data_IF_578769139213
#
_entry.id   IF_578769139213
#
_cell.length_a   1.000
_cell.length_b   1.000
_cell.length_c   1.000
_cell.angle_alpha   90.00
_cell.angle_beta   90.00
_cell.angle_gamma   90.00
#
_symmetry.space_group_name_H-M   'P 1'
#
loop_
_entity.id
_entity.type
_entity.pdbx_description
1 polymer ?
#
# COMPACT_ATOMS: atom_id res chain seq x y z
N UNK A 1 53.19 1.77 23.51
CA UNK A 1 51.82 2.62 23.21
C UNK A 1 50.99 1.07 22.35
N UNK A 2 50.00 1.22 23.41
CA UNK A 2 48.89 -0.09 23.66
C UNK A 2 47.59 -0.20 22.10
N UNK A 3 48.06 -0.56 21.42
CA UNK A 3 46.81 -0.83 20.56
C UNK A 3 45.67 -1.63 21.25
N UNK A 4 44.62 -0.79 21.95
CA UNK A 4 43.66 -2.03 22.66
C UNK A 4 42.69 -2.53 21.54
N UNK A 5 42.92 -3.73 21.62
CA UNK A 5 41.68 -4.91 20.99
C UNK A 5 40.54 -4.32 21.02
N UNK A 6 40.16 -3.74 19.70
CA UNK A 6 38.48 -4.11 19.88
C UNK A 6 38.21 -5.07 19.08
N UNK A 7 37.84 -6.42 20.17
CA UNK A 7 37.15 -7.93 19.79
C UNK A 7 35.70 -7.56 19.25
N UNK A 8 35.50 -7.39 18.43
CA UNK A 8 34.24 -7.31 18.21
C UNK A 8 33.37 -8.45 17.22
N UNK A 9 32.96 -9.50 18.40
CA UNK A 9 32.65 -10.87 18.20
C UNK A 9 31.58 -11.02 16.99
N UNK A 10 32.03 -11.57 16.16
CA UNK A 10 31.41 -11.48 14.91
C UNK A 10 30.15 -12.68 15.04
N UNK A 11 28.94 -12.56 15.26
CA UNK A 11 28.22 -13.35 15.24
C UNK A 11 27.38 -13.69 14.35
N UNK A 12 27.48 -14.94 13.86
CA UNK A 12 26.87 -15.32 12.79
C UNK A 12 25.04 -16.04 13.22
N UNK A 13 24.27 -15.30 12.54
CA UNK A 13 23.02 -15.70 12.71
C UNK A 13 22.23 -15.67 11.14
N UNK A 14 21.51 -16.24 11.00
CA UNK A 14 21.09 -16.54 9.52
C UNK A 14 19.78 -15.69 9.50
N UNK A 15 19.59 -13.97 9.17
CA UNK A 15 19.25 -12.88 9.32
C UNK A 15 19.53 -11.78 9.57
N UNK A 16 19.73 -11.01 8.46
CA UNK A 16 20.34 -9.61 8.35
C UNK A 16 21.34 -9.41 9.80
N UNK A 17 22.32 -9.70 10.36
CA UNK A 17 23.15 -9.20 11.21
C UNK A 17 24.44 -8.62 10.90
N UNK A 18 24.84 -8.50 9.68
CA UNK A 18 25.74 -8.12 9.71
C UNK A 18 25.93 -6.38 10.20
N UNK A 19 26.00 -6.08 11.10
CA UNK A 19 26.26 -4.26 11.34
C UNK A 19 27.87 -3.64 10.47
N UNK A 20 26.92 -3.37 9.27
CA UNK A 20 28.14 -2.59 8.45
C UNK A 20 27.63 -2.91 7.03
N UNK A 21 28.95 -2.50 6.35
CA UNK A 21 28.77 -2.53 4.76
C UNK A 21 28.95 -3.51 4.28
N UNK A 22 28.56 -4.65 3.18
CA UNK A 22 28.90 -5.73 3.17
C UNK A 22 29.22 -5.77 1.48
N UNK A 23 30.25 -6.44 1.01
CA UNK A 23 30.46 -6.19 -0.48
C UNK A 23 30.67 -8.31 -1.13
N UNK A 24 30.14 -8.00 -2.40
CA UNK A 24 29.68 -9.30 -3.10
C UNK A 24 31.56 -9.65 -2.80
N UNK A 25 31.66 -11.39 -2.90
CA UNK A 25 32.94 -11.72 -2.82
C UNK A 25 33.47 -11.83 -4.70
N UNK A 26 34.64 -10.86 -4.70
CA UNK A 26 35.34 -10.67 -6.17
C UNK A 26 36.78 -11.54 -5.85
N UNK A 27 37.56 -11.82 -7.07
CA UNK A 27 38.58 -12.61 -7.02
C UNK A 27 39.66 -11.89 -6.72
N UNK A 28 39.71 -10.30 -6.17
CA UNK A 28 40.52 -9.92 -5.45
C UNK A 28 40.73 -9.80 -3.81
N UNK A 29 39.10 -10.04 -3.47
CA UNK A 29 38.96 -9.61 -2.41
C UNK A 29 39.15 -11.69 -1.54
N UNK A 30 38.91 -12.45 -2.68
CA UNK A 30 39.23 -13.85 -2.11
C UNK A 30 40.73 -14.13 -2.41
N UNK A 31 41.72 -12.84 -3.12
CA UNK A 31 43.23 -13.63 -2.38
C UNK A 31 43.58 -12.85 -1.58
N UNK A 32 43.03 -11.67 -1.21
CA UNK A 32 43.36 -10.98 0.02
C UNK A 32 43.27 -12.20 1.30
N UNK A 33 41.95 -12.25 0.93
CA UNK A 33 41.62 -13.20 2.70
C UNK A 33 42.56 -15.37 2.18
N UNK A 34 42.74 -15.18 1.32
CA UNK A 34 43.53 -16.36 1.31
C UNK A 34 44.89 -15.86 1.54
N UNK A 35 45.45 -15.01 1.46
CA UNK A 35 47.10 -14.65 1.73
C UNK A 35 46.83 -14.21 3.34
N UNK A 36 45.74 -14.19 3.63
CA UNK A 36 45.97 -13.90 4.92
C UNK A 36 45.52 -14.93 5.97
N UNK A 37 44.76 -15.85 5.45
CA UNK A 37 44.56 -17.11 6.39
C UNK A 37 46.17 -17.70 6.23
N UNK A 38 47.01 -17.24 5.50
CA UNK A 38 48.40 -18.21 5.41
C UNK A 38 49.05 -17.49 6.14
N UNK A 39 48.81 -15.99 6.34
CA UNK A 39 49.93 -14.97 6.70
C UNK A 39 49.85 -15.01 8.90
N UNK A 40 51.28 -15.40 9.03
CA UNK A 40 51.57 -15.69 10.62
C UNK A 40 51.20 -14.40 11.20
N UNK A 41 51.10 -12.96 10.51
CA UNK A 41 51.60 -11.62 10.68
C UNK A 41 49.73 -11.23 11.40
N UNK A 42 48.77 -12.34 10.97
CA UNK A 42 47.52 -11.62 11.13
C UNK A 42 46.56 -12.00 12.08
N UNK A 43 46.43 -11.28 13.14
CA UNK A 43 45.81 -11.96 14.17
C UNK A 43 44.69 -13.43 14.19
N UNK A 44 45.06 -14.21 15.19
CA UNK A 44 44.02 -15.70 15.21
C UNK A 44 42.41 -15.05 14.33
N UNK A 45 41.92 -14.41 15.04
CA UNK A 45 40.31 -14.04 14.73
C UNK A 45 40.32 -13.35 13.23
N UNK A 46 41.28 -12.87 13.30
CA UNK A 46 40.83 -12.40 11.50
C UNK A 46 41.78 -13.38 10.86
N UNK A 47 42.05 -14.35 10.81
CA UNK A 47 42.63 -15.33 10.03
C UNK A 47 41.46 -16.56 9.60
N UNK A 48 40.38 -17.00 11.42
CA UNK A 48 39.17 -17.61 11.30
C UNK A 48 38.59 -17.22 10.81
N UNK A 49 38.10 -15.80 10.46
CA UNK A 49 37.17 -14.68 9.71
C UNK A 49 37.47 -15.50 8.43
N UNK A 50 38.87 -15.03 7.95
CA UNK A 50 39.04 -15.20 6.32
C UNK A 50 39.01 -16.55 6.03
N UNK A 51 39.35 -17.38 6.71
CA UNK A 51 38.69 -18.66 6.42
C UNK A 51 37.29 -18.77 6.01
N UNK A 52 36.71 -18.34 6.93
CA UNK A 52 34.77 -18.60 7.08
C UNK A 52 34.39 -17.59 5.75
N UNK A 53 34.83 -16.72 5.39
CA UNK A 53 34.54 -15.64 4.40
C UNK A 53 35.30 -15.82 2.59
N UNK A 54 35.91 -16.92 2.73
CA UNK A 54 36.63 -17.26 1.91
C UNK A 54 35.94 -18.03 0.41
N UNK A 55 34.92 -19.19 1.04
CA UNK A 55 33.90 -19.59 0.22
C UNK A 55 32.31 -18.68 -0.15
N UNK A 56 32.44 -17.79 0.77
CA UNK A 56 31.08 -16.92 1.45
C UNK A 56 30.83 -16.36 -0.07
N UNK A 57 29.64 -16.45 -0.78
CA UNK A 57 29.12 -15.24 -1.60
C UNK A 57 29.37 -13.59 -1.26
N UNK A 58 29.41 -13.02 -0.19
CA UNK A 58 28.99 -12.00 0.62
C UNK A 58 29.77 -12.18 1.85
N UNK A 59 31.03 -10.75 1.72
CA UNK A 59 32.42 -10.56 3.04
C UNK A 59 31.96 -9.34 3.31
N UNK A 60 31.95 -9.00 4.53
CA UNK A 60 31.86 -7.69 5.69
C UNK A 60 32.84 -6.62 5.31
N UNK A 61 32.61 -5.16 5.09
CA UNK A 61 33.90 -4.89 4.82
C UNK A 61 34.88 -4.66 5.98
N UNK A 62 34.63 -4.52 7.19
CA UNK A 62 35.23 -4.12 8.55
C UNK A 62 36.83 -5.45 8.30
N UNK A 63 36.44 -7.00 7.79
CA UNK A 63 36.98 -7.73 7.87
C UNK A 63 38.15 -7.84 6.65
N UNK A 64 37.76 -7.30 5.23
CA UNK A 64 38.68 -6.51 4.30
C UNK A 64 39.58 -5.83 4.61
N UNK A 65 38.65 -4.56 5.25
CA UNK A 65 39.64 -3.45 5.90
C UNK A 65 40.96 -3.94 7.13
N UNK A 66 40.57 -5.07 8.02
CA UNK A 66 41.20 -4.96 8.88
C UNK A 66 42.39 -5.72 8.24
N UNK A 67 41.87 -6.91 7.66
CA UNK A 67 42.62 -7.76 7.00
C UNK A 67 43.74 -6.91 5.94
N UNK A 68 43.59 -6.24 5.29
CA UNK A 68 44.59 -5.80 4.06
C UNK A 68 45.62 -4.63 5.39
N UNK A 69 44.97 -4.17 6.23
CA UNK A 69 45.18 -2.96 7.36
C UNK A 69 46.68 -3.85 7.86
N UNK A 70 46.36 -4.98 8.41
CA UNK A 70 47.78 -5.14 8.99
C UNK A 70 48.76 -6.40 7.71
N UNK A 71 48.05 -6.49 6.43
CA UNK A 71 48.97 -7.19 5.53
C UNK A 71 49.98 -6.09 4.98
N UNK A 72 49.29 -4.58 5.11
CA UNK A 72 49.76 -3.46 4.28
C UNK A 72 51.11 -2.93 4.77
N UNK A 73 52.47 -3.87 5.15
CA UNK A 73 53.60 -3.41 3.91
C UNK A 73 53.82 -4.40 3.18
N UNK A 74 53.25 -5.74 3.54
CA UNK A 74 53.83 -7.12 2.64
C UNK A 74 52.77 -7.44 1.21
N UNK A 75 51.53 -6.27 0.95
CA UNK A 75 50.79 -6.64 0.52
C UNK A 75 50.84 -6.34 -1.06
N UNK A 76 51.82 -5.45 -1.47
CA UNK A 76 52.29 -4.64 -2.27
C UNK A 76 50.46 -3.85 -3.33
N UNK A 77 49.65 -4.32 -2.84
CA UNK A 77 48.25 -3.85 -3.75
C UNK A 77 47.93 -3.05 -2.53
N UNK A 78 47.10 -1.91 -3.15
CA UNK A 78 46.70 -0.82 -2.74
C UNK A 78 44.95 -1.09 -2.80
N UNK A 79 44.60 -0.78 -1.68
CA UNK A 79 42.94 -0.72 -0.73
C UNK A 79 42.09 -1.25 -1.94
N UNK A 80 41.94 0.09 -2.82
CA UNK A 80 41.43 0.52 -3.82
C UNK A 80 40.90 -0.68 -5.23
N UNK A 81 42.58 -1.09 -5.34
CA UNK A 81 42.16 -2.20 -6.02
C UNK A 81 41.79 -3.76 -5.68
N UNK A 82 41.92 -4.06 -4.53
CA UNK A 82 41.21 -4.91 -3.57
C UNK A 82 39.92 -4.85 -3.90
N UNK A 83 38.91 -3.71 -3.85
CA UNK A 83 37.75 -3.78 -3.67
C UNK A 83 37.07 -3.75 -5.74
N UNK A 84 38.14 -2.93 -6.37
CA UNK A 84 37.88 -3.17 -7.94
C UNK A 84 36.67 -4.19 -8.57
N UNK A 85 36.04 -3.62 -8.54
CA UNK A 85 35.03 -5.19 -9.10
C UNK A 85 34.40 -5.10 -8.24
N UNK A 86 34.07 -5.07 -6.67
CA UNK A 86 33.21 -5.43 -6.03
C UNK A 86 31.94 -4.77 -5.89
N UNK A 87 30.90 -5.20 -6.14
CA UNK A 87 29.11 -4.48 -5.66
C UNK A 87 28.63 -4.64 -4.39
N UNK A 88 27.87 -3.47 -3.91
CA UNK A 88 27.74 -3.22 -2.46
C UNK A 88 26.10 -4.27 -2.28
N UNK A 89 26.20 -5.20 -1.64
CA UNK A 89 25.02 -5.81 -0.96
C UNK A 89 23.98 -4.48 -0.04
N UNK A 90 23.15 -3.95 -0.59
CA UNK A 90 22.42 -3.05 -0.42
C UNK A 90 20.67 -3.93 -0.36
N UNK A 91 20.60 -4.11 1.25
CA UNK A 91 19.27 -4.21 1.18
C UNK A 91 18.26 -3.39 1.06
N UNK A 92 17.07 -3.46 0.01
CA UNK A 92 15.77 -2.03 -0.11
C UNK A 92 15.99 -2.56 1.08
N UNK A 93 15.33 -0.36 1.94
CA UNK A 93 15.16 -0.37 2.95
C UNK A 93 13.51 -0.91 2.98
N UNK A 94 13.23 -1.21 3.81
CA UNK A 94 12.01 -1.75 4.58
C UNK A 94 10.58 -0.74 3.93
N UNK A 95 9.82 -0.89 2.86
CA UNK A 95 8.98 -0.04 2.43
C UNK A 95 8.62 0.78 3.18
N UNK A 96 7.99 2.38 3.20
CA UNK A 96 7.63 2.96 4.17
C UNK A 96 6.14 2.26 4.13
N UNK A 97 5.50 2.26 5.28
CA UNK A 97 3.95 1.98 5.54
C UNK A 97 3.42 3.20 5.31
N UNK A 98 2.48 3.59 4.66
CA UNK A 98 1.64 4.53 3.95
C UNK A 98 0.81 4.75 5.87
N UNK A 99 0.46 6.24 5.84
CA UNK A 99 -0.04 6.38 7.25
C UNK A 99 -1.71 6.27 7.24
N UNK A 100 -2.22 5.88 7.68
CA UNK A 100 -3.85 5.74 7.97
C UNK A 100 -4.39 6.20 7.29
N UNK A 101 -4.14 7.93 7.82
CA UNK A 101 -4.71 9.44 6.86
C UNK A 101 -4.52 9.35 5.54
N UNK A 102 -2.77 8.62 5.28
CA UNK A 102 -2.82 8.93 3.77
C UNK A 102 -4.07 7.91 3.03
N UNK A 103 -4.14 6.81 3.47
CA UNK A 103 -4.83 5.13 3.00
C UNK A 103 -6.31 5.79 2.56
N UNK A 104 -6.62 5.92 3.71
CA UNK A 104 -8.27 6.85 4.12
C UNK A 104 -8.87 8.02 2.92
N UNK A 105 -7.52 9.06 2.80
CA UNK A 105 -7.44 9.87 1.93
C UNK A 105 -7.43 9.33 0.59
N UNK A 106 -7.02 8.40 -0.23
CA UNK A 106 -7.08 7.79 -0.83
C UNK A 106 -7.95 6.57 -1.76
N UNK A 107 -8.48 5.92 -0.82
CA UNK A 107 -9.47 5.44 -0.85
C UNK A 107 -10.72 6.26 -1.31
N UNK A 108 -10.92 7.26 -0.26
CA UNK A 108 -12.05 8.28 -0.66
C UNK A 108 -11.80 9.07 -2.41
N UNK A 109 -10.59 9.25 -2.80
CA UNK A 109 -10.29 9.84 -4.04
C UNK A 109 -10.54 8.38 -4.78
N UNK A 110 -10.31 7.27 -4.72
CA UNK A 110 -10.84 6.18 -5.54
C UNK A 110 -12.59 6.46 -6.25
N UNK A 111 -13.40 5.76 -4.74
CA UNK A 111 -14.57 6.07 -4.66
C UNK A 111 -15.34 7.00 -5.63
N UNK A 112 -14.64 8.48 -5.63
CA UNK A 112 -15.14 9.91 -6.34
C UNK A 112 -14.33 9.59 -7.98
N UNK A 113 -13.76 8.66 -8.35
CA UNK A 113 -13.21 8.58 -9.32
C UNK A 113 -14.25 7.38 -10.15
N UNK A 114 -14.61 6.22 -9.34
CA UNK A 114 -15.59 5.40 -9.80
C UNK A 114 -16.88 5.88 -10.04
N UNK A 115 -17.15 6.73 -8.76
CA UNK A 115 -18.46 7.33 -9.26
C UNK A 115 -19.00 8.16 -10.59
N UNK A 116 -17.32 9.03 -10.93
CA UNK A 116 -17.82 9.66 -11.80
C UNK A 116 -17.58 8.83 -13.20
N UNK A 117 -16.92 8.10 -13.19
CA UNK A 117 -16.50 7.22 -14.42
C UNK A 117 -18.01 6.21 -14.29
N UNK A 118 -18.82 5.75 -13.66
CA UNK A 118 -20.63 5.47 -13.35
C UNK A 118 -21.36 6.38 -14.16
N UNK A 119 -21.29 7.56 -13.74
CA UNK A 119 -22.14 8.62 -14.17
C UNK A 119 -21.60 8.71 -15.36
N UNK A 120 -20.54 8.86 -16.27
CA UNK A 120 -20.19 9.23 -17.21
C UNK A 120 -21.03 7.97 -18.17
N UNK A 121 -20.80 6.68 -17.81
CA UNK A 121 -21.44 5.88 -18.70
C UNK A 121 -22.79 5.26 -18.41
N UNK A 122 -23.68 6.12 -17.67
CA UNK A 122 -25.11 6.41 -17.30
C UNK A 122 -25.90 7.68 -17.93
N UNK A 123 -24.73 8.30 -18.53
CA UNK A 123 -24.96 9.94 -18.92
C UNK A 123 -25.78 9.53 -20.13
N UNK A 124 -25.67 8.94 -21.38
CA UNK A 124 -26.71 9.14 -22.33
C UNK A 124 -27.78 7.91 -22.36
N UNK A 125 -27.84 6.82 -20.83
CA UNK A 125 -29.03 6.33 -20.68
C UNK A 125 -30.10 7.22 -20.23
N UNK A 126 -29.81 8.33 -19.04
CA UNK A 126 -30.14 9.19 -18.35
C UNK A 126 -31.21 10.66 -18.77
N UNK A 127 -30.33 10.74 -20.05
CA UNK A 127 -30.50 12.12 -20.51
C UNK A 127 -32.33 12.11 -20.89
N UNK A 128 -32.94 10.83 -21.44
CA UNK A 128 -33.90 10.18 -21.80
C UNK A 128 -34.92 10.63 -20.46
N UNK A 129 -35.01 10.23 -19.70
CA UNK A 129 -35.17 10.81 -18.05
C UNK A 129 -35.69 11.81 -17.67
N UNK A 130 -34.75 13.06 -17.51
CA UNK A 130 -35.01 14.08 -17.03
C UNK A 130 -35.40 15.11 -17.80
N UNK A 131 -35.37 14.85 -19.33
CA UNK A 131 -35.64 16.22 -20.46
C UNK A 131 -37.21 15.79 -20.03
N UNK A 132 -37.75 14.43 -19.76
CA UNK A 132 -38.94 14.21 -19.79
C UNK A 132 -39.91 15.18 -18.89
N UNK A 133 -39.31 15.42 -17.93
CA UNK A 133 -39.84 16.43 -16.25
C UNK A 133 -40.45 17.43 -17.00
N UNK A 134 -39.08 17.73 -17.43
CA UNK A 134 -39.91 19.40 -17.89
C UNK A 134 -41.12 19.20 -19.20
N UNK A 135 -41.23 18.27 -19.91
CA UNK A 135 -41.79 18.57 -20.82
C UNK A 135 -43.41 18.07 -20.43
N UNK A 136 -43.57 17.06 -19.55
CA UNK A 136 -44.78 17.38 -19.12
C UNK A 136 -45.20 18.26 -17.98
N UNK A 137 -45.07 19.02 -17.50
CA UNK A 137 -45.03 19.85 -16.01
C UNK A 137 -45.52 21.06 -16.97
N UNK A 138 -45.38 21.71 -18.47
CA UNK A 138 -46.36 22.56 -18.90
C UNK A 138 -47.50 22.26 -18.90
N UNK A 139 -47.87 21.07 -19.49
CA UNK A 139 -48.94 20.78 -19.62
C UNK A 139 -50.23 20.75 -18.49
N UNK A 140 -49.54 20.60 -17.35
CA UNK A 140 -50.47 20.58 -15.62
C UNK A 140 -50.86 21.57 -15.68
N UNK A 141 -49.62 22.97 -15.95
CA UNK A 141 -49.90 24.23 -15.72
C UNK A 141 -51.11 24.86 -17.13
N UNK A 142 -51.10 24.10 -18.00
CA UNK A 142 -52.12 24.97 -19.09
C UNK A 142 -53.57 24.53 -18.69
N UNK A 143 -53.72 22.75 -17.83
CA UNK A 143 -55.20 22.62 -17.66
C UNK A 143 -55.90 23.42 -16.45
N UNK A 144 -56.36 25.00 -16.78
CA UNK A 144 -56.90 25.76 -15.94
C UNK A 144 -58.17 25.82 -15.51
N UNK A 145 -58.04 24.62 -14.21
CA UNK A 145 -59.20 24.59 -13.33
C UNK A 145 -60.03 26.03 -13.18
N UNK A 146 -60.81 26.26 -13.82
CA UNK A 146 -61.28 27.73 -13.91
C UNK A 146 -62.73 27.59 -15.02
N UNK A 147 -63.51 26.72 -14.29
CA UNK A 147 -64.91 26.85 -14.34
C UNK A 147 -65.77 27.16 -13.16
N UNK A 148 -65.72 28.55 -12.37
CA UNK A 148 -66.71 28.38 -11.66
C UNK A 148 -67.83 28.79 -12.31
N UNK A 149 -69.28 28.80 -13.00
CA UNK A 149 -69.86 29.70 -13.26
C UNK A 149 -71.08 28.50 -13.99
N UNK A 150 -72.22 28.58 -13.20
CA UNK A 150 -73.69 28.81 -13.62
C UNK A 150 -73.92 28.01 -14.50
N UNK A 151 -74.88 27.05 -14.86
CA UNK A 151 -75.69 27.42 -15.67
C UNK A 151 -76.39 25.76 -16.56
N UNK A 152 -77.89 25.19 -15.93
CA UNK A 152 -78.26 24.07 -15.92
C UNK A 152 -78.55 23.05 -17.38
N UNK A 153 -78.43 22.35 -17.75
CA UNK A 153 -79.72 21.28 -18.27
C UNK A 153 -79.29 19.79 -18.22
N UNK A 154 -80.27 19.35 -17.70
CA UNK A 154 -80.17 17.06 -17.74
C UNK A 154 -80.33 16.28 -18.95
N UNK A 155 -79.55 15.55 -17.98
CA UNK A 155 -79.86 14.57 -18.83
C UNK A 155 -79.86 13.45 -17.40
N UNK A 156 -81.08 12.17 -17.50
CA UNK A 156 -81.12 11.39 -16.07
C UNK A 156 -80.50 10.06 -17.11
N UNK A 157 -79.90 9.21 -15.92
CA UNK A 157 -79.48 7.78 -16.26
C UNK A 157 -79.60 7.59 -14.84
N UNK A 158 -80.51 7.00 -14.59
CA UNK A 158 -81.07 5.47 -12.87
C UNK A 158 -80.02 4.50 -13.18
N UNK A 159 -78.92 3.99 -12.93
CA UNK A 159 -78.93 2.93 -12.31
C UNK A 159 -78.38 2.82 -10.42
N UNK A 160 -79.57 2.33 -10.19
CA UNK A 160 -79.43 1.61 -8.61
C UNK A 160 -78.25 0.70 -8.57
N UNK A 161 -77.67 0.83 -7.41
CA UNK A 161 -77.34 -0.62 -6.43
C UNK A 161 -76.37 0.31 -5.46
N UNK A 162 -77.14 0.08 -4.04
CA UNK A 162 -76.83 -0.27 -3.00
C UNK A 162 -75.36 0.10 -2.01
N UNK A 163 -75.59 0.74 -1.23
CA UNK A 163 -74.97 1.19 0.04
C UNK A 163 -74.52 -0.36 0.75
N UNK A 164 -73.24 0.16 1.69
CA UNK A 164 -72.98 1.17 2.95
C UNK A 164 -71.87 1.71 3.19
N UNK A 165 -71.67 2.96 3.68
CA UNK A 165 -71.16 3.72 4.51
C UNK A 165 -70.58 1.96 5.98
N UNK A 166 -69.43 2.83 5.69
CA UNK A 166 -68.61 2.52 7.38
C UNK A 166 -67.61 3.89 7.30
N UNK A 167 -67.80 4.52 8.66
CA UNK A 167 -66.81 5.84 9.27
C UNK A 167 -66.66 4.95 10.86
N UNK A 168 -65.62 5.60 11.45
CA UNK A 168 -64.21 5.68 11.66
C UNK A 168 -63.61 5.28 13.14
N UNK A 169 -63.28 4.55 13.28
CA UNK A 169 -62.07 3.73 14.04
C UNK A 169 -60.66 4.01 14.66
N UNK A 170 -60.09 4.97 14.96
CA UNK A 170 -58.81 5.10 15.99
C UNK A 170 -58.37 4.37 16.88
N UNK A 171 -57.44 3.73 17.05
CA UNK A 171 -56.39 3.26 18.56
C UNK A 171 -56.12 2.05 17.55
N UNK A 172 -54.42 2.06 17.99
CA UNK A 172 -53.86 1.67 19.49
C UNK A 172 -53.37 0.95 19.44
N UNK A 173 -51.98 0.75 19.88
CA UNK A 173 -50.76 -0.73 20.46
C UNK A 173 -49.64 -0.75 19.41
N UNK A 174 -48.55 -0.52 19.54
CA UNK A 174 -47.22 -0.79 20.16
C UNK A 174 -47.28 -2.45 20.08
N UNK A 175 -45.55 -2.55 20.20
CA UNK A 175 -44.88 -3.59 20.44
C UNK A 175 -45.18 -4.80 19.53
N UNK A 176 -44.30 -5.74 18.93
CA UNK A 176 -42.80 -6.37 19.64
C UNK A 176 -41.73 -6.54 19.14
N UNK A 177 -40.62 -6.07 20.10
CA UNK A 177 -38.87 -6.81 19.23
C UNK A 177 -39.57 -8.04 19.76
N UNK A 178 -38.62 -8.87 18.45
CA UNK A 178 -37.95 -10.27 18.56
C UNK A 178 -36.65 -9.82 18.01
N UNK A 179 -35.42 -10.27 18.08
CA UNK A 179 -35.15 -12.03 19.14
C UNK A 179 -33.52 -11.49 19.87
N UNK A 180 -33.55 -11.77 20.86
CA UNK A 180 -31.95 -12.55 21.46
C UNK A 180 -32.07 -12.81 22.73
#
# INVERSE_FOLDING_TARGET
MGFEGNSRLFALESGSTATGLVLHSCPNIKSLLSNAASSEKISVDLRDAALLYLDAPSVPYPIIRDTWAQLTPGYGVPFHQVLAGSSFVLESPKPREKSKELVDRLAKLQDLADKNAYKELVKDVTKSADDDREYFSSYKNSLGFACSGRGIWSYRRDVRRDYPFYHPGTDGGEKTATES
#
